data_IF_892671424493
#
_entry.id   IF_892671424493
#
_cell.length_a   1.000
_cell.length_b   1.000
_cell.length_c   1.000
_cell.angle_alpha   90.00
_cell.angle_beta   90.00
_cell.angle_gamma   90.00
#
_symmetry.space_group_name_H-M   'P 1'
#
loop_
_entity.id
_entity.type
_entity.pdbx_description
1 polymer ?
#
# COMPACT_ATOMS: atom_id res chain seq x y z
N UNK A 1 10.65 23.83 7.75
CA UNK A 1 9.85 24.42 6.54
C UNK A 1 8.25 24.00 6.88
N UNK A 2 7.20 24.51 7.31
CA UNK A 2 6.13 24.30 7.33
C UNK A 2 5.82 23.40 6.16
N UNK A 3 5.07 21.72 6.84
CA UNK A 3 4.67 21.13 5.95
C UNK A 3 3.34 21.71 4.93
N UNK A 4 3.19 21.89 3.63
CA UNK A 4 2.25 21.85 2.73
C UNK A 4 0.45 21.51 3.61
N UNK A 5 -0.13 22.59 3.50
CA UNK A 5 -1.16 21.97 4.33
C UNK A 5 -1.82 21.42 3.18
N UNK A 6 -2.20 20.24 3.18
CA UNK A 6 -3.01 19.92 1.81
C UNK A 6 -4.81 19.94 1.63
N UNK A 7 -5.16 20.34 0.74
CA UNK A 7 -6.64 21.01 0.57
C UNK A 7 -7.48 19.45 -0.07
N UNK A 8 -6.71 18.37 0.32
CA UNK A 8 -7.59 16.99 0.38
C UNK A 8 -6.98 16.10 0.84
N UNK A 9 -7.47 15.97 1.78
CA UNK A 9 -6.41 14.55 2.72
C UNK A 9 -7.07 13.51 2.54
N UNK A 10 -5.46 12.88 2.00
CA UNK A 10 -5.84 11.38 1.92
C UNK A 10 -5.20 10.00 3.36
N UNK A 11 -5.51 9.28 2.98
CA UNK A 11 -5.64 8.05 3.82
C UNK A 11 -4.19 7.37 2.71
N UNK A 12 -3.31 7.31 3.34
CA UNK A 12 -2.18 6.36 2.58
C UNK A 12 -2.33 4.68 2.77
N UNK A 13 -3.00 3.73 1.88
CA UNK A 13 -3.08 2.67 2.56
C UNK A 13 -2.21 1.48 1.66
N UNK A 14 -0.97 1.11 2.49
CA UNK A 14 -0.08 0.24 2.06
C UNK A 14 0.09 -1.00 2.18
N UNK A 15 -0.43 -2.21 1.14
CA UNK A 15 -0.34 -3.86 1.55
C UNK A 15 0.88 -4.14 1.32
N UNK A 16 1.25 -5.05 2.15
CA UNK A 16 2.67 -5.83 2.41
C UNK A 16 2.17 -7.25 1.92
N UNK A 17 2.02 -8.03 0.96
CA UNK A 17 1.60 -9.13 0.56
C UNK A 17 2.44 -9.87 -0.13
N UNK A 18 2.73 -11.29 -0.06
CA UNK A 18 3.60 -12.54 -0.69
C UNK A 18 2.93 -12.53 -1.79
N UNK A 19 1.92 -12.42 -2.69
CA UNK A 19 1.32 -12.06 -3.69
C UNK A 19 0.07 -11.22 -4.02
N UNK A 20 -0.82 -12.07 -4.93
CA UNK A 20 -2.43 -11.43 -5.08
C UNK A 20 -2.85 -10.97 -3.24
N UNK A 21 -3.43 -9.63 -3.60
CA UNK A 21 -4.21 -9.00 -2.44
C UNK A 21 -5.28 -9.53 -2.01
N UNK A 22 -4.98 -10.56 -0.38
CA UNK A 22 -6.54 -11.49 -0.14
C UNK A 22 -7.68 -10.05 -0.23
N UNK A 23 -8.81 -10.77 -0.15
CA UNK A 23 -9.87 -10.09 -0.01
C UNK A 23 -10.35 -8.67 -1.04
N UNK A 24 -9.32 -8.90 -2.24
CA UNK A 24 -9.48 -7.79 -3.07
C UNK A 24 -10.68 -6.85 -3.40
N UNK A 25 -12.06 -7.78 -3.66
CA UNK A 25 -13.26 -7.59 -3.87
C UNK A 25 -13.80 -6.94 -2.59
N UNK A 26 -13.67 -7.81 -1.65
CA UNK A 26 -14.15 -6.43 -0.18
C UNK A 26 -13.41 -5.32 -0.26
N UNK A 27 -11.92 -5.13 -0.70
CA UNK A 27 -11.68 -3.76 -0.17
C UNK A 27 -11.95 -2.85 -1.23
N UNK A 28 -12.12 -3.23 -2.63
CA UNK A 28 -12.36 -2.61 -3.73
C UNK A 28 -14.08 -1.88 -3.12
N UNK A 29 -15.38 -2.76 -2.32
CA UNK A 29 -16.27 -2.68 -1.96
C UNK A 29 -16.28 -1.47 -0.78
N UNK A 30 -15.36 -1.60 0.22
CA UNK A 30 -15.14 -0.92 1.26
C UNK A 30 -14.66 0.85 0.65
N UNK A 31 -13.77 0.88 -0.36
CA UNK A 31 -13.50 2.13 -1.22
C UNK A 31 -14.15 2.31 -2.47
N UNK A 32 -15.14 2.14 -2.50
CA UNK A 32 -15.95 2.05 -4.02
C UNK A 32 -16.70 3.47 -3.19
N UNK A 33 -17.02 4.91 -3.78
CA UNK A 33 -17.17 5.70 -3.45
C UNK A 33 -16.39 6.72 -2.91
N UNK A 34 -15.43 6.50 -2.39
CA UNK A 34 -14.02 7.24 -1.90
C UNK A 34 -13.03 7.56 -2.39
N UNK A 35 -13.13 7.79 -3.93
CA UNK A 35 -12.45 7.89 -4.57
C UNK A 35 -11.52 9.63 -4.44
N UNK A 36 -10.60 9.40 -4.53
CA UNK A 36 -9.77 10.89 -3.94
C UNK A 36 -9.31 11.27 -2.87
N UNK A 37 -10.21 10.28 -2.04
CA UNK A 37 -9.67 9.95 0.14
C UNK A 37 -8.83 9.64 0.03
N UNK A 38 -8.14 8.55 -0.83
CA UNK A 38 -7.07 7.37 -0.42
C UNK A 38 -6.26 7.05 -1.39
N UNK A 39 -4.57 6.87 -1.12
CA UNK A 39 -4.03 6.38 -2.00
C UNK A 39 -3.44 4.35 -1.91
N UNK A 40 -3.28 4.22 -2.69
CA UNK A 40 -2.97 2.59 -2.59
C UNK A 40 -1.63 2.37 -3.39
N UNK A 41 -0.75 1.74 -2.32
CA UNK A 41 0.60 0.66 -2.53
C UNK A 41 0.47 -0.27 -2.19
N UNK A 42 0.91 -1.00 -3.37
CA UNK A 42 1.11 -2.64 -2.91
C UNK A 42 2.24 -3.32 -2.84
N UNK A 43 3.30 -3.62 -2.14
CA UNK A 43 3.95 -4.51 -2.14
C UNK A 43 3.86 -5.98 -1.79
N UNK A 44 4.41 -7.14 -2.99
CA UNK A 44 4.11 -7.78 -3.23
C UNK A 44 5.52 -8.93 -3.77
N UNK A 45 5.63 -9.76 -2.65
CA UNK A 45 7.20 -10.23 -2.05
C UNK A 45 7.51 -11.40 -2.88
N UNK A 46 6.55 -12.25 -3.87
CA UNK A 46 6.76 -13.73 -4.41
C UNK A 46 6.60 -13.37 -5.61
N UNK A 47 5.82 -13.02 -6.23
CA UNK A 47 4.97 -13.14 -7.22
C UNK A 47 4.51 -11.95 -7.84
N UNK A 48 4.19 -11.40 -9.29
CA UNK A 48 3.50 -10.19 -9.90
C UNK A 48 2.16 -10.84 -9.85
N UNK A 49 1.38 -10.28 -8.70
CA UNK A 49 0.05 -10.18 -8.76
C UNK A 49 -0.87 -9.88 -9.87
N UNK A 50 -1.74 -11.25 -10.30
CA UNK A 50 -2.46 -10.68 -11.19
C UNK A 50 -3.97 -9.88 -10.29
N UNK A 51 -4.67 -8.32 -10.94
CA UNK A 51 -5.41 -7.71 -9.87
C UNK A 51 -6.63 -7.86 -10.76
N UNK A 52 -7.31 -8.28 -10.12
CA UNK A 52 -9.29 -8.24 -11.09
C UNK A 52 -9.72 -7.11 -10.81
N UNK A 53 -9.34 -6.54 -9.93
CA UNK A 53 -10.23 -4.72 -9.88
C UNK A 53 -8.91 -4.04 -10.29
N UNK A 54 -9.28 -3.25 -11.05
CA UNK A 54 -8.88 -1.92 -11.99
C UNK A 54 -8.47 -0.99 -10.94
N UNK A 55 -9.01 -1.00 -9.14
CA UNK A 55 -8.42 0.18 -8.32
C UNK A 55 -6.83 -0.59 -8.17
N UNK A 56 -6.75 -1.78 -7.92
CA UNK A 56 -5.15 -2.15 -7.73
C UNK A 56 -4.21 -2.06 -8.90
N UNK A 57 -4.66 -2.17 -10.21
CA UNK A 57 -3.92 -2.21 -11.38
C UNK A 57 -2.96 -1.06 -10.96
N UNK A 58 -1.08 -1.60 -11.78
CA UNK A 58 -0.54 -0.64 -11.52
C UNK A 58 -0.08 0.06 -10.40
N UNK A 59 -0.64 -0.09 -8.47
CA UNK A 59 -0.41 0.48 -7.86
C UNK A 59 0.91 -0.56 -7.34
N UNK A 60 1.41 -1.26 -7.83
CA UNK A 60 2.49 -2.40 -7.29
C UNK A 60 3.77 -1.66 -7.01
N UNK A 61 4.60 -1.97 -6.21
CA UNK A 61 6.37 -1.27 -5.49
C UNK A 61 7.14 -2.61 -6.11
N UNK A 62 7.77 -2.66 -6.91
CA UNK A 62 8.54 -3.86 -6.74
C UNK A 62 10.16 -3.81 -5.90
N UNK A 63 10.34 -4.85 -5.25
CA UNK A 63 11.45 -4.56 -4.46
C UNK A 63 11.90 -6.45 -4.72
N UNK A 64 13.11 -6.13 -3.92
CA UNK A 64 13.38 -7.95 -3.53
C UNK A 64 12.63 -8.53 -3.08
N UNK A 65 13.00 -9.93 -2.63
CA UNK A 65 11.78 -10.95 -1.99
C UNK A 65 12.40 -10.84 -0.64
N UNK A 66 10.78 -10.62 -0.41
CA UNK A 66 11.30 -10.01 1.50
C UNK A 66 10.85 -11.48 2.10
N UNK A 67 11.84 -11.75 3.28
CA UNK A 67 11.55 -13.09 4.22
C UNK A 67 11.23 -12.73 4.75
N UNK A 68 10.59 -13.53 5.49
CA UNK A 68 9.56 -13.01 7.25
C UNK A 68 10.19 -13.06 8.26
N UNK A 69 10.79 -12.47 8.44
CA UNK A 69 11.30 -12.36 10.25
C UNK A 69 13.03 -11.74 10.06
N UNK A 70 13.08 -11.25 8.57
CA UNK A 70 14.42 -10.29 8.52
C UNK A 70 14.23 -8.85 7.78
N UNK A 71 15.60 -8.06 8.03
CA UNK A 71 15.87 -6.44 7.56
C UNK A 71 14.77 -6.48 6.34
N UNK A 72 14.73 -7.45 5.17
CA UNK A 72 14.19 -7.59 4.41
C UNK A 72 12.93 -6.96 4.50
N UNK A 73 12.27 -7.20 5.43
CA UNK A 73 10.52 -6.94 6.04
C UNK A 73 10.68 -4.82 6.16
N UNK A 74 11.57 -4.90 7.17
CA UNK A 74 11.48 -3.39 7.22
C UNK A 74 12.18 -2.85 5.65
N UNK A 75 12.51 -2.91 5.18
CA UNK A 75 13.12 -2.70 4.03
C UNK A 75 11.69 -2.16 2.61
N UNK A 76 11.20 -3.07 2.91
CA UNK A 76 9.83 -3.29 2.05
C UNK A 76 9.04 -2.16 2.58
N UNK A 77 8.80 -2.62 4.40
CA UNK A 77 7.55 -1.23 4.54
C UNK A 77 8.92 -0.30 4.46
N UNK A 78 9.78 0.67 4.11
CA UNK A 78 10.15 2.04 4.36
C UNK A 78 10.25 1.95 2.78
N UNK A 79 10.23 1.14 2.09
CA UNK A 79 9.96 1.00 0.54
C UNK A 79 8.11 2.28 0.20
N UNK A 80 7.62 1.44 1.40
CA UNK A 80 5.81 1.54 0.85
C UNK A 80 5.87 2.72 1.46
N UNK A 81 6.45 3.07 2.46
CA UNK A 81 6.11 4.45 3.26
C UNK A 81 7.15 5.83 2.77
N UNK A 82 8.50 5.10 2.14
CA UNK A 82 8.63 6.18 0.71
C UNK A 82 8.09 6.64 -0.43
N UNK A 83 7.42 5.89 -1.11
CA UNK A 83 6.43 5.94 -2.11
C UNK A 83 5.06 6.98 -1.34
N UNK A 84 4.70 6.60 -0.51
CA UNK A 84 3.53 7.17 0.19
C UNK A 84 3.78 8.34 0.33
N UNK A 85 5.26 9.20 1.15
CA UNK A 85 5.17 10.47 1.42
C UNK A 85 5.85 11.49 0.40
N UNK A 86 5.57 10.39 -0.98
CA UNK A 86 6.11 11.68 -2.08
C UNK A 86 4.18 12.48 -2.34
N UNK A 87 3.38 12.09 -1.90
CA UNK A 87 1.84 12.28 -2.35
C UNK A 87 1.86 13.41 -1.07
N UNK A 88 2.23 14.35 -0.88
CA UNK A 88 1.95 15.35 0.09
C UNK A 88 0.19 15.79 0.38
N UNK A 89 -0.48 15.01 -0.37
CA UNK A 89 -1.76 14.72 0.10
C UNK A 89 -1.78 13.53 1.23
N UNK A 90 -1.41 12.63 1.42
CA UNK A 90 -1.28 11.40 2.60
C UNK A 90 -0.88 12.29 3.81
N UNK A 91 -2.09 12.46 4.88
CA UNK A 91 -1.55 12.56 5.76
C UNK A 91 -1.66 11.10 6.96
N UNK A 92 -2.33 10.24 6.57
CA UNK A 92 -2.51 8.73 7.49
C UNK A 92 -2.13 7.87 6.68
N UNK A 93 -1.51 6.99 7.49
CA UNK A 93 -0.59 6.03 6.82
C UNK A 93 -0.78 4.69 7.54
N UNK A 94 -1.83 3.93 6.67
CA UNK A 94 -2.31 2.37 7.45
C UNK A 94 -1.34 1.07 6.60
N UNK A 95 -0.27 0.66 7.15
CA UNK A 95 0.28 -0.58 7.07
C UNK A 95 -0.88 -1.71 7.35
N UNK A 96 -0.95 -2.44 6.04
CA UNK A 96 -1.71 -3.93 6.52
C UNK A 96 -0.81 -4.90 5.86
N UNK A 97 -1.31 -6.27 6.26
CA UNK A 97 0.08 -7.49 6.02
C UNK A 97 -0.73 -9.01 6.05
N UNK A 98 -1.22 -9.48 4.92
CA UNK A 98 -1.77 -10.87 5.52
C UNK A 98 -1.93 -11.48 6.60
N UNK A 99 -0.72 -11.90 7.15
CA UNK A 99 -0.64 -12.86 8.09
C UNK A 99 0.86 -11.51 9.19
N UNK A 100 -0.23 -11.91 10.75
CA UNK A 100 0.42 -11.10 11.79
C UNK A 100 1.80 -10.96 11.51
N UNK A 101 1.93 -9.63 12.05
CA UNK A 101 3.33 -9.15 11.61
C UNK A 101 3.72 -8.16 13.19
N UNK A 102 3.73 -8.88 14.12
CA UNK A 102 4.40 -8.27 15.42
C UNK A 102 5.05 -9.34 16.03
#
# INVERSE_FOLDING_TARGET
MPMPVSKNPKIALMFLTPGSLPFEKLWEKLLQGHEGRYSIYIHASRERPVHSSSLFVGREIHSEKVVWGRISMVDAEKRLLANALEDVDNQFFVLLSDRFCF
#
